data_IF_876691351992
#
_entry.id   IF_876691351992
#
_cell.length_a   1.000
_cell.length_b   1.000
_cell.length_c   1.000
_cell.angle_alpha   90.00
_cell.angle_beta   90.00
_cell.angle_gamma   90.00
#
_symmetry.space_group_name_H-M   'P 1'
#
loop_
_entity.id
_entity.type
_entity.pdbx_description
1 polymer ?
2 polymer ?
3 non-polymer ?
4 water ?
#
# COMPACT_ATOMS: atom_id res chain seq x y z
N UNK A 1 -18.55 23.15 -5.25
CA UNK A 1 -17.12 23.15 -4.83
C UNK A 1 -16.20 23.22 -6.06
N UNK A 2 -14.95 23.59 -5.84
CA UNK A 2 -13.97 23.68 -6.92
C UNK A 2 -13.43 22.29 -7.22
N UNK A 3 -13.42 21.93 -8.50
CA UNK A 3 -12.95 20.62 -8.94
C UNK A 3 -11.57 20.77 -9.55
N UNK A 4 -10.65 19.88 -9.15
CA UNK A 4 -9.29 19.85 -9.66
C UNK A 4 -9.13 18.60 -10.52
N UNK A 5 -8.73 18.79 -11.78
CA UNK A 5 -8.59 17.70 -12.74
C UNK A 5 -7.12 17.55 -13.07
N UNK A 6 -6.51 16.45 -12.63
CA UNK A 6 -5.12 16.16 -12.93
C UNK A 6 -5.00 15.38 -14.23
N UNK A 7 -3.81 15.46 -14.83
CA UNK A 7 -3.55 14.76 -16.09
C UNK A 7 -2.05 14.65 -16.31
N UNK A 8 -1.53 13.47 -16.66
CA UNK A 8 -2.24 12.19 -16.86
C UNK A 8 -2.45 11.45 -15.54
N UNK A 9 -3.34 10.46 -15.54
CA UNK A 9 -3.56 9.67 -14.33
C UNK A 9 -2.33 8.84 -13.99
N UNK A 10 -1.64 8.33 -15.00
CA UNK A 10 -0.41 7.57 -14.82
C UNK A 10 0.61 8.07 -15.83
N UNK A 11 1.86 8.22 -15.38
CA UNK A 11 2.92 8.81 -16.20
C UNK A 11 4.18 7.96 -16.12
N UNK A 12 4.54 7.25 -17.20
CA UNK A 12 5.85 6.59 -17.22
C UNK A 12 6.94 7.49 -17.77
N UNK A 13 8.09 7.54 -17.09
CA UNK A 13 9.21 8.39 -17.52
C UNK A 13 10.51 7.65 -17.25
N UNK A 14 11.45 7.77 -18.18
CA UNK A 14 12.75 7.13 -18.04
C UNK A 14 13.66 7.97 -17.14
N UNK A 15 14.58 7.29 -16.46
CA UNK A 15 15.54 7.98 -15.60
C UNK A 15 16.25 9.09 -16.36
N UNK A 16 16.49 10.20 -15.67
CA UNK A 16 17.19 11.33 -16.23
C UNK A 16 16.33 12.31 -16.99
N UNK A 17 15.20 11.84 -17.54
CA UNK A 17 14.30 12.70 -18.29
C UNK A 17 13.51 13.58 -17.32
N UNK A 18 12.56 14.35 -17.84
CA UNK A 18 11.70 15.18 -17.01
C UNK A 18 10.26 14.70 -17.09
N UNK A 19 9.52 14.92 -16.01
CA UNK A 19 8.11 14.57 -15.92
C UNK A 19 7.28 15.84 -15.80
N UNK A 20 6.16 15.88 -16.52
CA UNK A 20 5.27 17.03 -16.52
C UNK A 20 3.88 16.59 -16.09
N UNK A 21 3.42 17.10 -14.96
CA UNK A 21 2.11 16.80 -14.41
C UNK A 21 1.31 18.09 -14.36
N UNK A 22 0.10 18.07 -14.91
CA UNK A 22 -0.75 19.25 -14.98
C UNK A 22 -1.95 19.11 -14.06
N UNK A 23 -2.49 20.26 -13.64
CA UNK A 23 -3.62 20.31 -12.73
C UNK A 23 -4.49 21.50 -13.12
N UNK A 24 -5.75 21.24 -13.46
CA UNK A 24 -6.67 22.28 -13.89
C UNK A 24 -7.82 22.40 -12.92
N UNK A 25 -8.14 23.63 -12.53
CA UNK A 25 -9.19 23.91 -11.56
C UNK A 25 -10.45 24.39 -12.26
N UNK A 26 -11.60 24.08 -11.66
CA UNK A 26 -12.87 24.57 -12.18
C UNK A 26 -12.91 26.09 -12.19
N UNK A 27 -12.26 26.73 -11.23
CA UNK A 27 -12.25 28.17 -11.12
C UNK A 27 -10.85 28.64 -10.74
N UNK A 28 -10.58 29.91 -11.00
CA UNK A 28 -9.28 30.47 -10.67
C UNK A 28 -9.04 30.41 -9.16
N UNK A 29 -7.80 30.11 -8.78
CA UNK A 29 -7.39 30.11 -7.38
C UNK A 29 -6.41 31.24 -7.08
N UNK A 30 -6.18 32.13 -8.04
CA UNK A 30 -5.22 33.22 -7.89
C UNK A 30 -5.96 34.51 -7.54
N UNK A 31 -5.64 35.09 -6.38
CA UNK A 31 -6.22 36.36 -5.95
C UNK A 31 -5.09 37.37 -5.78
N UNK A 32 -5.06 38.35 -6.69
CA UNK A 32 -4.13 39.49 -6.56
C UNK A 32 -2.77 38.79 -6.51
N UNK A 33 -1.88 39.05 -5.56
CA UNK A 33 -0.42 38.80 -5.65
C UNK A 33 -0.05 37.34 -5.38
N UNK A 34 -1.01 36.44 -5.24
CA UNK A 34 -0.67 35.04 -4.86
C UNK A 34 -1.55 34.02 -5.57
N UNK A 35 -1.04 32.79 -5.71
CA UNK A 35 -1.78 31.68 -6.30
C UNK A 35 -1.81 30.54 -5.30
N UNK A 36 -2.98 29.93 -5.10
CA UNK A 36 -3.19 28.94 -4.05
C UNK A 36 -3.37 27.57 -4.70
N UNK A 37 -2.25 26.92 -5.03
CA UNK A 37 -2.27 25.60 -5.67
C UNK A 37 -0.98 24.88 -5.27
N UNK A 38 -1.10 23.95 -4.33
CA UNK A 38 0.05 23.27 -3.73
C UNK A 38 0.15 21.83 -4.25
N UNK A 39 1.36 21.29 -4.16
CA UNK A 39 1.67 19.94 -4.65
C UNK A 39 2.21 19.09 -3.50
N UNK A 40 1.91 17.79 -3.55
CA UNK A 40 2.33 16.86 -2.52
C UNK A 40 2.80 15.56 -3.16
N UNK A 41 3.71 14.87 -2.47
CA UNK A 41 4.22 13.57 -2.89
C UNK A 41 3.88 12.55 -1.81
N UNK A 42 3.34 11.40 -2.22
CA UNK A 42 3.06 10.30 -1.31
C UNK A 42 3.68 9.02 -1.85
N UNK A 43 4.52 8.38 -1.05
CA UNK A 43 5.09 7.08 -1.34
C UNK A 43 4.29 5.98 -0.66
N UNK A 44 4.38 4.75 -1.14
CA UNK A 44 3.58 3.67 -0.55
C UNK A 44 3.86 3.50 0.93
N UNK A 45 2.79 3.34 1.71
CA UNK A 45 2.90 3.18 3.15
C UNK A 45 3.23 4.45 3.90
N UNK A 46 3.41 5.57 3.22
CA UNK A 46 3.77 6.85 3.82
C UNK A 46 2.66 7.86 3.69
N UNK A 47 2.72 8.96 4.44
CA UNK A 47 1.77 10.05 4.24
C UNK A 47 2.25 10.98 3.14
N UNK A 48 1.36 11.78 2.56
CA UNK A 48 1.80 12.75 1.56
C UNK A 48 2.70 13.81 2.18
N UNK A 49 3.66 14.28 1.37
CA UNK A 49 4.67 15.23 1.79
C UNK A 49 4.63 16.47 0.91
N UNK A 50 4.74 17.66 1.50
CA UNK A 50 4.66 18.88 0.69
C UNK A 50 5.92 19.07 -0.15
N UNK A 51 5.74 19.38 -1.43
CA UNK A 51 6.83 19.66 -2.35
C UNK A 51 6.90 21.14 -2.71
N UNK A 52 5.81 21.69 -3.25
CA UNK A 52 5.76 23.08 -3.70
C UNK A 52 4.50 23.72 -3.13
N UNK A 53 4.64 24.94 -2.60
CA UNK A 53 3.54 25.75 -2.07
C UNK A 53 3.47 27.07 -2.83
N UNK A 54 2.30 27.65 -2.76
CA UNK A 54 1.81 28.91 -3.36
C UNK A 54 2.21 28.97 -4.83
N UNK A 55 1.95 27.89 -5.56
CA UNK A 55 2.18 27.65 -7.01
C UNK A 55 3.65 27.40 -7.39
N UNK A 56 4.63 28.21 -6.98
CA UNK A 56 6.03 28.04 -7.43
C UNK A 56 7.10 28.24 -6.36
N UNK A 57 6.80 28.02 -5.10
CA UNK A 57 7.78 28.15 -4.03
C UNK A 57 8.19 26.76 -3.55
N UNK A 58 9.50 26.56 -3.38
CA UNK A 58 10.05 25.27 -3.04
C UNK A 58 10.09 25.08 -1.52
N UNK A 59 9.55 23.96 -1.06
CA UNK A 59 9.62 23.62 0.36
C UNK A 59 11.07 23.36 0.76
N UNK A 60 11.40 23.71 2.00
CA UNK A 60 12.76 23.53 2.49
C UNK A 60 13.12 22.06 2.51
N UNK A 61 14.31 21.74 2.00
CA UNK A 61 14.78 20.37 1.92
C UNK A 61 14.43 19.66 0.63
N UNK A 62 13.41 20.11 -0.08
CA UNK A 62 13.03 19.47 -1.34
C UNK A 62 14.12 19.72 -2.37
N UNK A 63 14.62 18.68 -3.06
CA UNK A 63 15.68 18.90 -4.05
C UNK A 63 15.28 19.93 -5.09
N UNK A 64 16.28 20.63 -5.64
CA UNK A 64 16.03 21.63 -6.66
C UNK A 64 15.41 21.06 -7.92
N UNK A 65 15.43 19.73 -8.09
CA UNK A 65 14.85 19.13 -9.29
C UNK A 65 13.37 19.46 -9.43
N UNK A 66 12.68 19.72 -8.31
CA UNK A 66 11.25 19.97 -8.32
C UNK A 66 10.98 21.46 -8.54
N UNK A 67 10.03 21.75 -9.43
CA UNK A 67 9.64 23.13 -9.70
C UNK A 67 8.18 23.16 -10.09
N UNK A 68 7.56 24.33 -9.89
CA UNK A 68 6.16 24.51 -10.24
C UNK A 68 5.94 25.85 -10.89
N UNK A 69 4.82 25.95 -11.60
CA UNK A 69 4.45 27.19 -12.29
C UNK A 69 2.94 27.16 -12.54
N UNK A 70 2.44 28.26 -13.09
CA UNK A 70 1.05 28.38 -13.44
C UNK A 70 0.37 29.52 -12.70
N UNK A 71 -0.87 29.78 -13.12
CA UNK A 71 -1.70 30.81 -12.52
C UNK A 71 -3.12 30.63 -13.04
N UNK A 72 -4.07 31.27 -12.37
CA UNK A 72 -5.45 31.16 -12.75
C UNK A 72 -6.02 29.78 -12.51
N UNK A 73 -6.22 29.03 -13.59
CA UNK A 73 -6.81 27.70 -13.51
C UNK A 73 -5.87 26.57 -13.89
N UNK A 74 -4.78 26.87 -14.60
CA UNK A 74 -3.84 25.86 -15.08
C UNK A 74 -2.56 25.92 -14.28
N UNK A 75 -2.06 24.76 -13.86
CA UNK A 75 -0.83 24.66 -13.09
C UNK A 75 -0.08 23.40 -13.51
N UNK A 76 1.24 23.42 -13.30
CA UNK A 76 2.11 22.33 -13.72
C UNK A 76 3.21 22.11 -12.69
N UNK A 77 3.54 20.84 -12.48
CA UNK A 77 4.66 20.43 -11.63
C UNK A 77 5.72 19.75 -12.50
N UNK A 78 6.96 20.19 -12.37
CA UNK A 78 8.07 19.67 -13.16
C UNK A 78 9.11 19.02 -12.27
N UNK A 79 9.65 17.89 -12.73
CA UNK A 79 10.72 17.18 -12.05
C UNK A 79 11.79 16.87 -13.10
N UNK A 80 12.91 17.58 -13.04
CA UNK A 80 13.99 17.35 -13.99
C UNK A 80 15.35 17.43 -13.30
N UNK A 81 16.15 16.36 -13.33
CA UNK A 81 15.90 15.01 -13.84
C UNK A 81 15.23 14.11 -12.81
N UNK A 82 14.42 13.16 -13.25
CA UNK A 82 13.76 12.23 -12.34
C UNK A 82 14.74 11.14 -11.93
N UNK A 83 14.51 10.57 -10.76
CA UNK A 83 15.37 9.53 -10.20
C UNK A 83 14.51 8.38 -9.69
N UNK A 84 15.18 7.30 -9.30
CA UNK A 84 14.47 6.07 -8.91
C UNK A 84 13.50 6.34 -7.76
N UNK A 85 13.93 7.12 -6.76
CA UNK A 85 13.11 7.30 -5.57
C UNK A 85 11.86 8.15 -5.83
N UNK A 86 11.71 8.73 -7.01
CA UNK A 86 10.54 9.54 -7.31
C UNK A 86 9.32 8.71 -7.67
N UNK A 87 9.46 7.39 -7.79
CA UNK A 87 8.31 6.52 -8.02
C UNK A 87 7.39 6.87 -6.86
N UNK A 88 6.20 7.37 -7.17
CA UNK A 88 5.28 7.87 -6.15
C UNK A 88 3.99 8.31 -6.83
N UNK A 89 3.08 8.85 -6.02
CA UNK A 89 1.85 9.48 -6.49
C UNK A 89 1.86 10.95 -6.04
N UNK A 90 1.53 11.84 -6.96
CA UNK A 90 1.59 13.27 -6.72
C UNK A 90 0.20 13.89 -6.84
N UNK A 91 -0.13 14.80 -5.93
CA UNK A 91 -1.44 15.41 -5.83
C UNK A 91 -1.32 16.92 -5.82
N UNK A 92 -2.26 17.60 -6.50
CA UNK A 92 -2.43 19.03 -6.37
C UNK A 92 -3.58 19.33 -5.43
N UNK A 93 -3.52 20.50 -4.80
CA UNK A 93 -4.52 20.89 -3.81
C UNK A 93 -4.57 22.41 -3.77
N UNK A 94 -5.79 22.96 -3.72
CA UNK A 94 -6.00 24.39 -3.74
C UNK A 94 -6.38 24.91 -2.36
N UNK A 95 -6.13 26.20 -2.16
CA UNK A 95 -6.37 26.87 -0.89
C UNK A 95 -7.19 28.14 -1.03
N UNK A 96 -7.70 28.43 -2.24
CA UNK A 96 -8.37 29.71 -2.48
C UNK A 96 -9.58 29.88 -1.59
N UNK A 97 -10.37 28.83 -1.41
CA UNK A 97 -11.62 28.92 -0.66
C UNK A 97 -11.91 27.60 0.01
N UNK A 98 -12.90 27.62 0.92
CA UNK A 98 -13.38 26.40 1.53
C UNK A 98 -14.59 25.86 0.75
N UNK A 99 -14.73 24.52 0.62
CA UNK A 99 -13.83 23.50 1.15
C UNK A 99 -12.60 23.27 0.27
N UNK A 100 -11.47 22.95 0.89
CA UNK A 100 -10.29 22.57 0.14
C UNK A 100 -10.54 21.23 -0.56
N UNK A 101 -9.96 21.09 -1.76
CA UNK A 101 -10.15 19.88 -2.55
C UNK A 101 -8.82 19.48 -3.18
N UNK A 102 -8.69 18.17 -3.42
CA UNK A 102 -7.48 17.59 -4.00
C UNK A 102 -7.73 17.13 -5.43
N UNK A 103 -6.64 17.07 -6.20
CA UNK A 103 -6.70 16.43 -7.50
C UNK A 103 -6.67 14.91 -7.39
N UNK A 104 -7.07 14.25 -8.48
CA UNK A 104 -7.17 12.80 -8.48
C UNK A 104 -5.85 12.07 -8.32
N UNK A 105 -4.72 12.77 -8.44
CA UNK A 105 -3.43 12.12 -8.29
C UNK A 105 -2.85 11.65 -9.60
N UNK A 106 -1.52 11.57 -9.63
CA UNK A 106 -0.79 11.12 -10.81
C UNK A 106 0.33 10.19 -10.35
N UNK A 107 0.23 8.91 -10.72
CA UNK A 107 1.25 7.94 -10.36
C UNK A 107 2.43 8.05 -11.32
N UNK A 108 3.63 8.20 -10.77
CA UNK A 108 4.85 8.34 -11.55
C UNK A 108 5.57 6.99 -11.58
N UNK A 109 5.66 6.39 -12.75
CA UNK A 109 6.34 5.12 -12.95
C UNK A 109 7.67 5.37 -13.66
N UNK A 110 8.74 4.85 -13.08
CA UNK A 110 10.08 5.00 -13.66
C UNK A 110 10.22 3.95 -14.76
N UNK A 111 10.28 4.40 -16.01
CA UNK A 111 10.48 3.46 -17.11
C UNK A 111 11.78 2.69 -16.89
N UNK A 112 11.71 1.39 -17.14
CA UNK A 112 12.76 0.45 -16.76
C UNK A 112 13.07 -0.46 -17.94
N UNK A 113 14.34 -0.82 -18.06
CA UNK A 113 14.72 -1.79 -19.07
C UNK A 113 13.96 -3.10 -18.85
N UNK A 114 13.34 -3.60 -19.92
CA UNK A 114 12.55 -4.82 -19.82
C UNK A 114 13.33 -5.91 -19.11
N UNK A 115 12.71 -6.49 -18.07
CA UNK A 115 13.34 -7.50 -17.24
C UNK A 115 12.37 -8.64 -17.02
N UNK A 116 12.90 -9.87 -17.08
CA UNK A 116 12.10 -11.07 -16.92
C UNK A 116 12.02 -11.49 -15.47
N UNK A 117 10.98 -12.23 -15.08
CA UNK A 117 10.81 -12.62 -13.68
C UNK A 117 11.53 -13.91 -13.32
N UNK A 118 11.90 -14.01 -12.05
CA UNK A 118 12.40 -15.24 -11.45
C UNK A 118 11.22 -15.97 -10.81
N UNK A 119 10.90 -17.16 -11.31
CA UNK A 119 9.66 -17.85 -10.99
C UNK A 119 9.97 -19.03 -10.06
N UNK A 120 9.15 -19.17 -9.01
CA UNK A 120 9.25 -20.27 -8.06
C UNK A 120 7.86 -20.77 -7.74
N UNK A 121 7.72 -22.09 -7.56
CA UNK A 121 6.43 -22.72 -7.31
C UNK A 121 6.53 -23.52 -6.01
N UNK A 122 5.42 -23.52 -5.25
CA UNK A 122 5.38 -24.14 -3.93
C UNK A 122 4.11 -24.96 -3.79
N UNK A 123 4.20 -26.24 -3.43
CA UNK A 123 3.00 -27.04 -3.23
C UNK A 123 2.40 -26.78 -1.85
N UNK A 124 1.19 -27.28 -1.59
CA UNK A 124 0.56 -27.04 -0.29
C UNK A 124 1.40 -27.58 0.86
N UNK A 125 1.28 -26.94 2.00
CA UNK A 125 1.94 -27.41 3.21
C UNK A 125 1.09 -28.48 3.89
N UNK A 126 1.76 -29.38 4.61
CA UNK A 126 1.04 -30.43 5.32
C UNK A 126 0.10 -29.82 6.37
N UNK A 127 0.48 -28.68 6.95
CA UNK A 127 -0.40 -28.01 7.91
C UNK A 127 -1.71 -27.61 7.25
N UNK A 128 -1.65 -27.07 6.04
CA UNK A 128 -2.88 -26.67 5.36
C UNK A 128 -3.71 -27.89 4.97
N UNK A 129 -3.07 -28.95 4.48
CA UNK A 129 -3.80 -30.16 4.13
C UNK A 129 -4.52 -30.74 5.33
N UNK A 130 -3.92 -30.63 6.51
CA UNK A 130 -4.61 -31.04 7.74
C UNK A 130 -5.96 -30.32 7.88
N UNK A 131 -6.05 -29.09 7.38
CA UNK A 131 -7.26 -28.29 7.53
C UNK A 131 -8.31 -28.58 6.46
N UNK A 132 -7.98 -29.35 5.43
CA UNK A 132 -8.92 -29.66 4.37
C UNK A 132 -8.81 -28.78 3.14
N UNK A 133 -7.85 -27.86 3.09
CA UNK A 133 -7.62 -27.02 1.94
C UNK A 133 -6.25 -27.29 1.34
N UNK A 134 -6.00 -26.67 0.18
CA UNK A 134 -4.74 -26.87 -0.51
C UNK A 134 -4.51 -25.68 -1.44
N UNK A 135 -3.49 -24.87 -1.13
CA UNK A 135 -3.13 -23.72 -1.92
C UNK A 135 -1.77 -23.96 -2.58
N UNK A 136 -1.70 -23.70 -3.89
CA UNK A 136 -0.45 -23.74 -4.64
C UNK A 136 -0.05 -22.30 -4.95
N UNK A 137 1.22 -21.97 -4.70
CA UNK A 137 1.69 -20.59 -4.77
C UNK A 137 2.81 -20.49 -5.81
N UNK A 138 2.79 -19.40 -6.57
CA UNK A 138 3.78 -19.13 -7.61
C UNK A 138 4.26 -17.70 -7.43
N UNK A 139 5.57 -17.53 -7.21
CA UNK A 139 6.17 -16.21 -7.06
C UNK A 139 6.86 -15.80 -8.35
N UNK A 140 6.69 -14.53 -8.73
CA UNK A 140 7.34 -13.94 -9.91
C UNK A 140 7.98 -12.65 -9.46
N UNK A 141 9.30 -12.65 -9.31
CA UNK A 141 10.02 -11.56 -8.65
C UNK A 141 10.89 -10.74 -9.61
N UNK A 142 11.00 -9.44 -9.35
CA UNK A 142 11.89 -8.47 -10.02
C UNK A 142 11.79 -8.20 -11.51
N UNK A 143 10.60 -8.23 -12.10
CA UNK A 143 10.40 -7.95 -13.53
C UNK A 143 9.80 -6.61 -13.95
N UNK A 144 9.71 -6.34 -15.25
CA UNK A 144 9.16 -5.10 -15.81
C UNK A 144 8.96 -5.29 -17.31
N UNK A 145 7.87 -4.78 -17.91
CA UNK A 145 6.77 -3.98 -17.35
C UNK A 145 5.90 -4.69 -16.33
N UNK A 146 4.95 -3.96 -15.75
CA UNK A 146 4.13 -4.52 -14.68
C UNK A 146 3.19 -5.60 -15.20
N UNK A 147 2.53 -5.34 -16.32
CA UNK A 147 1.54 -6.29 -16.82
C UNK A 147 2.20 -7.62 -17.18
N UNK A 148 1.54 -8.71 -16.80
CA UNK A 148 2.07 -10.05 -17.00
C UNK A 148 0.94 -11.03 -16.76
N UNK A 149 0.87 -12.08 -17.57
CA UNK A 149 -0.20 -13.07 -17.48
C UNK A 149 0.32 -14.34 -16.83
N UNK A 150 -0.41 -14.83 -15.83
CA UNK A 150 -0.10 -16.08 -15.14
C UNK A 150 -1.26 -17.04 -15.39
N UNK A 151 -0.93 -18.25 -15.85
CA UNK A 151 -1.93 -19.27 -16.15
C UNK A 151 -1.62 -20.52 -15.34
N UNK A 152 -2.63 -21.00 -14.60
CA UNK A 152 -2.52 -22.23 -13.83
C UNK A 152 -3.07 -23.40 -14.65
N UNK A 153 -2.42 -24.55 -14.54
CA UNK A 153 -2.83 -25.76 -15.24
C UNK A 153 -2.80 -26.93 -14.28
N UNK A 154 -3.94 -27.61 -14.15
CA UNK A 154 -4.06 -28.82 -13.35
C UNK A 154 -4.21 -29.99 -14.31
N UNK A 155 -3.22 -30.88 -14.32
CA UNK A 155 -3.21 -32.01 -15.26
C UNK A 155 -3.40 -31.52 -16.69
N UNK A 156 -2.75 -30.42 -17.03
CA UNK A 156 -2.80 -29.89 -18.37
C UNK A 156 -4.06 -29.11 -18.72
N UNK A 157 -5.01 -29.00 -17.80
CA UNK A 157 -6.25 -28.28 -18.04
C UNK A 157 -6.18 -26.91 -17.38
N UNK A 158 -6.51 -25.87 -18.15
CA UNK A 158 -6.43 -24.51 -17.62
C UNK A 158 -7.40 -24.31 -16.47
N UNK A 159 -6.99 -23.49 -15.52
CA UNK A 159 -7.77 -23.19 -14.32
C UNK A 159 -7.64 -21.71 -14.02
N UNK A 160 -8.77 -21.00 -14.01
CA UNK A 160 -8.77 -19.57 -13.73
C UNK A 160 -9.64 -19.19 -12.54
N UNK A 161 -10.51 -20.08 -12.06
CA UNK A 161 -11.30 -19.81 -10.88
C UNK A 161 -10.50 -20.13 -9.62
N UNK A 162 -10.61 -19.26 -8.62
CA UNK A 162 -9.90 -19.46 -7.38
C UNK A 162 -8.45 -19.04 -7.41
N UNK A 163 -8.13 -17.95 -8.13
CA UNK A 163 -6.77 -17.47 -8.28
C UNK A 163 -6.70 -16.06 -7.73
N UNK A 164 -5.68 -15.78 -6.93
CA UNK A 164 -5.45 -14.47 -6.31
C UNK A 164 -4.06 -13.98 -6.70
N UNK A 165 -4.01 -12.89 -7.46
CA UNK A 165 -2.75 -12.31 -7.92
C UNK A 165 -2.54 -10.95 -7.26
N UNK A 166 -1.35 -10.75 -6.68
CA UNK A 166 -1.04 -9.54 -5.92
C UNK A 166 0.31 -8.99 -6.37
N UNK A 167 0.33 -7.71 -6.76
CA UNK A 167 1.54 -7.03 -7.17
C UNK A 167 2.07 -6.16 -6.02
N UNK A 168 3.40 -6.06 -5.93
CA UNK A 168 4.02 -5.06 -5.07
C UNK A 168 4.03 -3.70 -5.77
N UNK A 169 4.24 -2.66 -4.97
CA UNK A 169 4.50 -1.34 -5.54
C UNK A 169 5.86 -1.36 -6.24
N UNK A 170 6.03 -0.43 -7.18
CA UNK A 170 7.29 -0.34 -7.89
C UNK A 170 8.43 -0.13 -6.89
N UNK A 171 9.43 -1.01 -6.95
CA UNK A 171 10.57 -0.90 -6.06
C UNK A 171 11.26 0.44 -6.26
N UNK A 172 11.66 1.06 -5.14
CA UNK A 172 12.26 2.39 -5.17
C UNK A 172 13.74 2.37 -5.51
N UNK A 173 14.38 1.20 -5.54
CA UNK A 173 15.80 1.10 -5.81
C UNK A 173 16.10 0.60 -7.22
N UNK A 174 15.50 -0.53 -7.63
CA UNK A 174 15.74 -1.11 -8.94
C UNK A 174 14.59 -0.91 -9.91
N UNK A 175 13.47 -0.35 -9.46
CA UNK A 175 12.33 -0.01 -10.32
C UNK A 175 11.65 -1.24 -10.91
N UNK A 176 11.76 -2.38 -10.26
CA UNK A 176 11.10 -3.60 -10.71
C UNK A 176 9.79 -3.81 -9.95
N UNK A 177 9.02 -4.78 -10.41
CA UNK A 177 7.81 -5.23 -9.73
C UNK A 177 7.97 -6.69 -9.35
N UNK A 178 7.13 -7.13 -8.43
CA UNK A 178 7.01 -8.54 -8.07
C UNK A 178 5.54 -8.86 -7.84
N UNK A 179 5.17 -10.11 -8.09
CA UNK A 179 3.77 -10.51 -7.91
C UNK A 179 3.71 -11.93 -7.37
N UNK A 180 2.63 -12.22 -6.64
CA UNK A 180 2.37 -13.52 -6.07
C UNK A 180 1.04 -14.04 -6.62
N UNK A 181 1.03 -15.30 -7.05
CA UNK A 181 -0.16 -15.94 -7.60
C UNK A 181 -0.48 -17.17 -6.77
N UNK A 182 -1.70 -17.22 -6.23
CA UNK A 182 -2.14 -18.30 -5.35
C UNK A 182 -3.38 -18.96 -5.92
N UNK A 183 -3.32 -20.28 -6.09
CA UNK A 183 -4.45 -21.09 -6.51
C UNK A 183 -4.90 -21.93 -5.32
N UNK A 184 -6.12 -21.73 -4.86
CA UNK A 184 -6.64 -22.41 -3.68
C UNK A 184 -7.67 -23.44 -4.09
N UNK A 185 -7.55 -24.65 -3.55
CA UNK A 185 -8.42 -25.77 -3.87
C UNK A 185 -8.83 -26.46 -2.57
N UNK A 186 -9.71 -27.46 -2.70
CA UNK A 186 -10.00 -28.36 -1.60
C UNK A 186 -8.96 -29.48 -1.56
N UNK A 187 -8.79 -30.07 -0.37
CA UNK A 187 -7.84 -31.17 -0.22
C UNK A 187 -8.19 -32.32 -1.16
N UNK A 188 -9.47 -32.69 -1.20
CA UNK A 188 -9.88 -33.83 -2.00
C UNK A 188 -9.69 -33.57 -3.50
N UNK A 189 -9.93 -32.33 -3.93
CA UNK A 189 -9.70 -32.00 -5.34
C UNK A 189 -8.21 -31.98 -5.66
N UNK A 190 -7.40 -31.50 -4.73
CA UNK A 190 -5.95 -31.49 -4.95
C UNK A 190 -5.38 -32.90 -5.05
N UNK A 191 -6.02 -33.87 -4.40
CA UNK A 191 -5.51 -35.23 -4.33
C UNK A 191 -5.99 -36.12 -5.47
N UNK A 192 -6.90 -35.65 -6.31
CA UNK A 192 -7.33 -36.40 -7.48
C UNK A 192 -6.67 -35.93 -8.76
N UNK A 193 -5.65 -35.06 -8.66
CA UNK A 193 -4.84 -34.63 -9.78
C UNK A 193 -3.38 -34.83 -9.40
N UNK A 194 -2.50 -34.75 -10.41
CA UNK A 194 -1.08 -35.07 -10.22
C UNK A 194 -0.16 -33.91 -10.57
N UNK A 195 -0.37 -33.25 -11.70
CA UNK A 195 0.56 -32.25 -12.21
C UNK A 195 -0.02 -30.85 -11.98
N UNK A 196 0.83 -29.95 -11.48
CA UNK A 196 0.44 -28.56 -11.22
C UNK A 196 1.51 -27.64 -11.81
N UNK A 197 1.06 -26.61 -12.53
CA UNK A 197 1.96 -25.77 -13.31
C UNK A 197 1.44 -24.35 -13.36
N UNK A 198 2.33 -23.38 -13.12
CA UNK A 198 2.06 -21.98 -13.40
C UNK A 198 2.92 -21.53 -14.57
N UNK A 199 2.27 -20.93 -15.57
CA UNK A 199 2.93 -20.43 -16.76
C UNK A 199 2.86 -18.91 -16.78
N UNK A 200 4.00 -18.26 -17.04
CA UNK A 200 4.10 -16.82 -17.04
C UNK A 200 4.39 -16.33 -18.46
N UNK A 201 3.39 -15.75 -19.11
CA UNK A 201 3.56 -15.13 -20.41
C UNK A 201 3.84 -13.64 -20.20
N UNK A 202 5.02 -13.20 -20.61
CA UNK A 202 5.45 -11.82 -20.41
C UNK A 202 6.00 -11.26 -21.72
N UNK A 203 5.92 -9.94 -21.84
CA UNK A 203 6.44 -9.26 -23.03
C UNK A 203 7.94 -9.47 -23.21
N UNK A 204 8.63 -9.94 -22.17
CA UNK A 204 10.08 -10.08 -22.23
C UNK A 204 10.55 -11.31 -22.99
N UNK A 205 9.68 -12.31 -23.15
CA UNK A 205 10.07 -13.56 -23.80
C UNK A 205 8.99 -13.98 -24.79
N UNK A 206 9.42 -14.70 -25.83
CA UNK A 206 8.48 -15.20 -26.83
C UNK A 206 7.63 -16.32 -26.26
N UNK A 207 8.26 -17.28 -25.56
CA UNK A 207 7.57 -18.41 -24.96
C UNK A 207 7.42 -18.20 -23.45
N UNK A 208 6.42 -18.80 -22.83
CA UNK A 208 6.21 -18.59 -21.40
C UNK A 208 7.20 -19.35 -20.54
N UNK A 209 7.45 -18.80 -19.36
CA UNK A 209 8.23 -19.49 -18.34
C UNK A 209 7.33 -20.47 -17.61
N UNK A 210 7.83 -21.68 -17.38
CA UNK A 210 7.03 -22.77 -16.85
C UNK A 210 7.73 -23.35 -15.63
N UNK A 211 6.98 -23.46 -14.52
CA UNK A 211 7.42 -24.17 -13.34
C UNK A 211 6.32 -25.14 -12.93
N UNK A 212 6.71 -26.35 -12.52
CA UNK A 212 5.74 -27.40 -12.27
C UNK A 212 6.30 -28.40 -11.26
N UNK A 213 5.38 -29.20 -10.72
CA UNK A 213 5.74 -30.32 -9.84
C UNK A 213 4.65 -31.38 -9.96
N UNK A 214 4.98 -32.59 -9.54
CA UNK A 214 4.03 -33.71 -9.51
C UNK A 214 3.86 -34.17 -8.08
N UNK A 215 2.60 -34.44 -7.70
CA UNK A 215 2.28 -34.73 -6.31
C UNK A 215 3.06 -35.93 -5.80
N UNK A 216 3.14 -37.00 -6.60
CA UNK A 216 3.71 -38.26 -6.16
C UNK A 216 5.16 -38.44 -6.59
N UNK A 217 5.86 -37.37 -6.87
CA UNK A 217 7.25 -37.50 -7.33
C UNK A 217 8.20 -37.08 -6.22
N UNK A 218 8.31 -37.91 -5.18
CA UNK A 218 9.20 -37.83 -3.98
C UNK A 218 8.85 -38.98 -3.02
N UNK B 1 10.60 21.56 15.80
CA UNK B 1 10.37 20.24 15.16
C UNK B 1 9.00 19.70 15.55
N UNK B 2 8.03 19.88 14.67
CA UNK B 2 6.63 19.55 14.96
C UNK B 2 6.34 18.13 14.48
N UNK B 3 5.62 17.37 15.32
CA UNK B 3 5.22 16.02 15.00
C UNK B 3 3.73 15.86 15.24
N UNK B 4 3.07 15.12 14.35
CA UNK B 4 1.68 14.71 14.53
C UNK B 4 1.62 13.19 14.46
N UNK B 5 0.69 12.61 15.21
CA UNK B 5 0.56 11.15 15.26
C UNK B 5 -0.88 10.78 15.52
N UNK B 6 -1.50 10.10 14.57
CA UNK B 6 -2.89 9.65 14.72
C UNK B 6 -2.95 8.36 15.53
N UNK B 7 -4.10 8.15 16.17
CA UNK B 7 -4.34 6.92 16.90
C UNK B 7 -5.84 6.69 17.01
N UNK B 8 -6.23 5.42 17.10
CA UNK B 8 -7.62 5.05 17.19
C UNK B 8 -7.84 3.58 16.88
N UNK B 9 -9.09 3.13 16.99
CA UNK B 9 -9.37 1.72 16.71
C UNK B 9 -9.27 1.39 15.23
N UNK B 10 -8.89 0.14 14.97
CA UNK B 10 -8.72 -0.32 13.60
C UNK B 10 -9.99 -0.87 12.99
N UNK B 11 -10.95 -1.24 13.84
CA UNK B 11 -12.21 -1.82 13.39
C UNK B 11 -13.38 -1.18 14.13
N UNK B 12 -14.44 -0.86 13.39
CA UNK B 12 -15.67 -0.32 13.96
C UNK B 12 -16.86 -0.94 13.24
N UNK B 13 -17.99 -1.08 13.96
CA UNK B 13 -19.16 -1.71 13.36
C UNK B 13 -20.14 -0.65 12.85
N UNK B 14 -20.86 -0.95 11.76
CA UNK B 14 -21.82 0.03 11.24
C UNK B 14 -22.80 0.52 12.30
N UNK B 15 -23.02 1.82 12.32
CA UNK B 15 -23.92 2.56 13.21
C UNK B 15 -23.22 2.92 14.52
N UNK B 16 -22.00 2.47 14.74
CA UNK B 16 -21.26 2.85 15.93
C UNK B 16 -20.62 4.23 15.75
N UNK B 17 -20.03 4.73 16.83
CA UNK B 17 -19.30 5.99 16.81
C UNK B 17 -17.81 5.71 16.82
N UNK B 18 -17.07 6.45 15.99
CA UNK B 18 -15.63 6.28 15.82
C UNK B 18 -14.93 7.56 16.25
N UNK B 19 -13.92 7.43 17.10
CA UNK B 19 -13.20 8.58 17.65
C UNK B 19 -11.71 8.38 17.43
N UNK B 20 -11.08 9.30 16.70
CA UNK B 20 -9.64 9.28 16.45
C UNK B 20 -8.98 10.44 17.18
N UNK B 21 -7.69 10.27 17.49
CA UNK B 21 -6.91 11.25 18.23
C UNK B 21 -5.66 11.61 17.45
N UNK B 22 -5.34 12.90 17.40
CA UNK B 22 -4.09 13.41 16.84
C UNK B 22 -3.28 14.02 17.97
N UNK B 23 -2.18 13.38 18.33
CA UNK B 23 -1.29 13.87 19.37
C UNK B 23 -0.22 14.75 18.76
N UNK B 24 -0.07 15.96 19.29
CA UNK B 24 0.81 16.99 18.73
C UNK B 24 1.91 17.30 19.73
N UNK B 25 3.14 17.36 19.24
CA UNK B 25 4.29 17.77 20.05
C UNK B 25 5.14 18.74 19.24
N UNK B 26 5.97 19.51 19.94
CA UNK B 26 6.84 20.47 19.31
C UNK B 26 6.21 21.80 18.95
N UNK B 27 4.91 21.95 19.17
CA UNK B 27 4.23 23.20 18.85
C UNK B 27 2.84 23.16 19.47
N UNK B 28 2.36 24.31 19.93
CA UNK B 28 1.08 24.40 20.61
C UNK B 28 -0.05 24.52 19.61
N UNK B 29 -1.18 23.88 19.93
CA UNK B 29 -2.33 23.88 19.02
C UNK B 29 -3.17 25.15 19.18
N UNK B 30 -2.66 26.11 19.94
CA UNK B 30 -3.35 27.38 20.15
C UNK B 30 -2.77 28.50 19.29
N UNK B 31 -2.03 28.16 18.22
CA UNK B 31 -1.39 29.16 17.38
C UNK B 31 -1.56 28.95 15.88
N UNK B 32 -2.10 27.82 15.44
CA UNK B 32 -2.20 27.52 14.01
C UNK B 32 -3.54 26.86 13.74
N UNK B 33 -3.69 26.33 12.52
CA UNK B 33 -4.88 25.60 12.11
C UNK B 33 -4.57 24.10 12.09
N UNK B 34 -5.59 23.30 12.39
CA UNK B 34 -5.41 21.87 12.59
C UNK B 34 -6.53 21.12 11.90
N UNK B 35 -6.18 20.29 10.92
CA UNK B 35 -7.13 19.73 9.97
C UNK B 35 -7.19 18.21 10.08
N UNK B 36 -8.21 17.65 9.45
CA UNK B 36 -8.38 16.21 9.30
C UNK B 36 -8.61 15.89 7.83
N UNK B 37 -7.97 14.82 7.36
CA UNK B 37 -8.04 14.40 5.96
C UNK B 37 -8.08 12.88 5.93
N UNK B 38 -8.75 12.32 4.93
CA UNK B 38 -8.81 10.87 4.78
C UNK B 38 -8.63 10.47 3.32
N UNK B 39 -8.14 9.25 3.13
CA UNK B 39 -7.85 8.68 1.81
C UNK B 39 -8.64 7.40 1.67
N UNK B 40 -9.52 7.33 0.68
CA UNK B 40 -10.44 6.22 0.52
C UNK B 40 -9.72 5.02 -0.10
N UNK B 41 -10.27 3.79 -0.04
CA UNK B 41 -9.63 2.68 -0.74
C UNK B 41 -9.68 3.15 -2.20
N UNK B 42 -8.53 3.19 -2.84
CA UNK B 42 -8.42 3.82 -4.15
C UNK B 42 -7.36 4.90 -4.01
N UNK B 43 -7.59 6.10 -4.50
CA UNK B 43 -6.63 7.20 -4.50
C UNK B 43 -7.28 8.55 -4.20
N UNK B 44 -8.51 8.58 -3.70
CA UNK B 44 -9.25 9.84 -3.54
C UNK B 44 -8.99 10.42 -2.15
N UNK B 45 -8.37 11.59 -2.12
CA UNK B 45 -8.19 12.34 -0.87
C UNK B 45 -9.37 13.30 -0.69
N UNK B 46 -9.91 13.33 0.53
CA UNK B 46 -11.05 14.17 0.84
C UNK B 46 -10.74 15.02 2.07
N UNK B 47 -10.96 16.33 1.95
CA UNK B 47 -10.80 17.22 3.08
C UNK B 47 -12.06 17.17 3.95
N UNK B 48 -11.87 17.10 5.26
CA UNK B 48 -12.98 16.95 6.20
C UNK B 48 -13.27 18.20 7.01
N UNK B 49 -12.24 18.91 7.46
CA UNK B 49 -12.46 20.12 8.23
C UNK B 49 -11.26 20.43 9.10
N UNK B 50 -11.44 21.42 9.97
CA UNK B 50 -10.37 21.85 10.86
C UNK B 50 -10.95 22.35 12.18
N UNK B 51 -10.07 22.50 13.16
CA UNK B 51 -10.32 23.29 14.36
C UNK B 51 -9.18 24.30 14.47
N UNK B 52 -9.53 25.55 14.79
CA UNK B 52 -8.58 26.63 14.70
C UNK B 52 -7.87 26.86 16.04
N UNK B 53 -6.90 27.78 16.01
CA UNK B 53 -6.15 28.12 17.22
C UNK B 53 -7.08 28.58 18.35
N UNK B 54 -8.23 29.16 18.01
CA UNK B 54 -9.16 29.69 19.00
C UNK B 54 -10.26 28.70 19.38
N UNK B 55 -10.21 27.48 18.86
CA UNK B 55 -11.23 26.50 19.13
C UNK B 55 -12.41 26.51 18.17
N UNK B 56 -12.41 27.38 17.17
CA UNK B 56 -13.48 27.43 16.19
C UNK B 56 -13.28 26.33 15.15
N UNK B 57 -14.39 25.74 14.71
CA UNK B 57 -14.35 24.60 13.80
C UNK B 57 -15.04 24.93 12.48
N UNK B 58 -14.69 24.14 11.46
CA UNK B 58 -15.34 24.16 10.17
C UNK B 58 -15.43 22.74 9.65
N UNK B 59 -16.60 22.36 9.13
CA UNK B 59 -16.85 21.03 8.59
C UNK B 59 -17.19 21.14 7.12
N UNK B 60 -16.53 20.34 6.29
CA UNK B 60 -16.81 20.31 4.86
C UNK B 60 -18.28 19.96 4.63
N UNK B 61 -19.09 20.84 4.06
CA UNK B 61 -20.52 20.53 3.94
C UNK B 61 -20.82 19.42 2.94
N UNK B 62 -19.94 19.21 1.95
CA UNK B 62 -20.18 18.18 0.96
C UNK B 62 -20.01 16.77 1.52
N UNK B 63 -19.60 16.62 2.78
CA UNK B 63 -19.48 15.30 3.38
C UNK B 63 -20.84 14.63 3.49
N UNK B 64 -20.84 13.31 3.36
CA UNK B 64 -22.02 12.50 3.66
C UNK B 64 -22.01 11.97 5.09
N UNK B 65 -20.87 12.03 5.77
CA UNK B 65 -20.77 11.65 7.17
C UNK B 65 -21.02 12.86 8.06
N UNK B 66 -21.48 12.58 9.28
CA UNK B 66 -21.65 13.61 10.30
C UNK B 66 -20.48 13.52 11.27
N UNK B 67 -19.72 14.62 11.38
CA UNK B 67 -18.47 14.60 12.12
C UNK B 67 -18.49 15.67 13.21
N UNK B 68 -17.58 15.51 14.17
CA UNK B 68 -17.35 16.49 15.23
C UNK B 68 -15.86 16.56 15.50
N UNK B 69 -15.34 17.79 15.61
CA UNK B 69 -13.92 18.02 15.87
C UNK B 69 -13.80 18.79 17.17
N UNK B 70 -12.99 18.28 18.10
CA UNK B 70 -12.79 18.89 19.41
C UNK B 70 -11.31 18.81 19.76
N UNK B 71 -10.95 19.36 20.92
CA UNK B 71 -9.55 19.41 21.33
C UNK B 71 -9.43 19.39 22.85
N UNK B 72 -8.19 19.20 23.31
CA UNK B 72 -7.85 19.28 24.73
C UNK B 72 -6.52 20.00 24.83
N UNK B 73 -6.55 21.27 25.27
CA UNK B 73 -5.34 22.08 25.31
C UNK B 73 -4.38 21.64 26.42
N UNK B 74 -4.88 21.01 27.48
CA UNK B 74 -3.98 20.54 28.53
C UNK B 74 -3.11 19.40 28.05
N UNK B 75 -3.57 18.63 27.06
CA UNK B 75 -2.80 17.53 26.49
C UNK B 75 -2.14 17.89 25.17
N UNK B 76 -2.58 18.96 24.51
CA UNK B 76 -2.11 19.31 23.17
C UNK B 76 -2.52 18.24 22.17
N UNK B 77 -3.75 17.75 22.30
CA UNK B 77 -4.35 16.80 21.37
C UNK B 77 -5.60 17.42 20.77
N UNK B 78 -6.04 16.85 19.64
CA UNK B 78 -7.38 17.14 19.13
C UNK B 78 -7.91 15.91 18.44
N UNK B 79 -9.23 15.89 18.24
CA UNK B 79 -9.96 14.65 17.98
C UNK B 79 -10.91 14.80 16.80
N UNK B 80 -11.28 13.66 16.23
CA UNK B 80 -12.27 13.56 15.17
C UNK B 80 -13.25 12.45 15.54
N UNK B 81 -14.54 12.78 15.60
CA UNK B 81 -15.58 11.79 15.85
C UNK B 81 -16.47 11.67 14.61
N UNK B 82 -16.71 10.44 14.18
CA UNK B 82 -17.69 10.13 13.14
C UNK B 82 -18.89 9.48 13.81
N UNK B 83 -20.07 10.05 13.59
CA UNK B 83 -21.30 9.52 14.16
C UNK B 83 -21.96 8.56 13.19
N UNK B 84 -22.50 7.46 13.72
CA UNK B 84 -23.16 6.43 12.91
C UNK B 84 -22.45 6.02 11.64
N UNK B 85 -21.24 5.48 11.77
CA UNK B 85 -20.40 5.20 10.60
C UNK B 85 -21.10 4.21 9.68
N UNK B 86 -20.62 4.17 8.43
CA UNK B 86 -21.05 3.19 7.45
C UNK B 86 -19.82 2.56 6.83
N UNK B 87 -20.05 1.54 5.99
CA UNK B 87 -18.94 0.87 5.33
C UNK B 87 -18.13 1.84 4.47
N UNK B 88 -18.76 2.93 4.01
CA UNK B 88 -18.08 3.90 3.17
C UNK B 88 -17.13 4.81 3.95
N UNK B 89 -17.12 4.72 5.28
CA UNK B 89 -16.13 5.45 6.07
C UNK B 89 -14.82 4.69 6.21
N UNK B 90 -14.72 3.49 5.64
CA UNK B 90 -13.45 2.77 5.59
C UNK B 90 -12.43 3.61 4.82
N UNK B 91 -11.32 3.94 5.48
CA UNK B 91 -10.34 4.84 4.88
C UNK B 91 -9.11 4.92 5.78
N UNK B 92 -8.09 5.61 5.28
CA UNK B 92 -6.93 5.99 6.07
C UNK B 92 -7.06 7.46 6.44
N UNK B 93 -6.90 7.75 7.72
CA UNK B 93 -7.16 9.09 8.26
C UNK B 93 -5.85 9.76 8.65
N UNK B 94 -5.69 11.00 8.22
CA UNK B 94 -4.51 11.80 8.52
C UNK B 94 -4.92 13.09 9.23
N UNK B 95 -4.06 13.56 10.13
CA UNK B 95 -4.13 14.93 10.63
C UNK B 95 -2.94 15.72 10.09
N UNK B 96 -3.17 17.01 9.85
CA UNK B 96 -2.15 17.87 9.27
C UNK B 96 -2.38 19.29 9.74
N UNK B 97 -1.29 20.03 9.88
CA UNK B 97 -1.32 21.42 10.32
C UNK B 97 -1.21 22.36 9.12
N UNK B 98 -1.92 23.48 9.20
CA UNK B 98 -1.80 24.57 8.23
C UNK B 98 -1.32 25.80 8.99
N UNK B 99 -0.13 26.28 8.64
CA UNK B 99 0.48 27.38 9.37
C UNK B 99 0.06 28.75 8.86
N UNK B 100 0.05 29.72 9.77
CA UNK B 100 -0.20 31.10 9.37
C UNK B 100 0.92 31.66 8.50
N UNK B 101 2.15 31.18 8.71
CA UNK B 101 3.31 31.62 7.95
C UNK B 101 3.69 30.64 6.84
N UNK B 102 2.89 29.61 6.61
CA UNK B 102 3.11 28.66 5.53
C UNK B 102 1.90 28.58 4.59
N UNK B 103 0.71 28.38 5.14
CA UNK B 103 -0.53 28.32 4.37
C UNK B 103 -0.55 27.10 3.43
N UNK B 104 -0.31 25.93 4.02
CA UNK B 104 -0.46 24.66 3.34
C UNK B 104 -0.29 23.58 4.39
N UNK B 105 -0.66 22.35 4.03
CA UNK B 105 -0.52 21.22 4.93
C UNK B 105 0.98 20.90 5.05
N UNK B 106 1.65 21.69 5.89
CA UNK B 106 3.11 21.64 5.97
C UNK B 106 3.62 20.53 6.86
N UNK B 107 2.80 20.01 7.78
CA UNK B 107 3.19 18.91 8.64
C UNK B 107 2.06 17.89 8.64
N UNK B 108 2.41 16.62 8.45
CA UNK B 108 1.45 15.54 8.39
C UNK B 108 1.79 14.47 9.42
N UNK B 109 0.78 13.71 9.82
CA UNK B 109 1.00 12.49 10.56
C UNK B 109 1.25 11.32 9.63
N UNK B 110 1.51 10.16 10.24
CA UNK B 110 1.72 8.96 9.44
C UNK B 110 0.41 8.31 9.01
N UNK B 111 -0.68 8.60 9.69
CA UNK B 111 -1.98 8.09 9.32
C UNK B 111 -2.34 6.82 10.07
N UNK B 112 -3.64 6.62 10.27
CA UNK B 112 -4.18 5.41 10.87
C UNK B 112 -5.34 4.91 10.02
N UNK B 113 -5.37 3.61 9.76
CA UNK B 113 -6.36 3.01 8.89
C UNK B 113 -7.52 2.47 9.70
N UNK B 114 -8.72 2.64 9.18
CA UNK B 114 -9.95 2.22 9.85
C UNK B 114 -10.77 1.38 8.89
N UNK B 115 -11.27 0.24 9.37
CA UNK B 115 -12.18 -0.61 8.62
C UNK B 115 -13.52 -0.61 9.33
N UNK B 116 -14.59 -0.31 8.59
CA UNK B 116 -15.95 -0.33 9.12
C UNK B 116 -16.65 -1.53 8.52
N UNK B 117 -16.95 -2.53 9.36
CA UNK B 117 -17.59 -3.75 8.90
C UNK B 117 -18.20 -4.47 10.09
N UNK B 118 -19.24 -5.24 9.82
CA UNK B 118 -19.90 -6.05 10.83
C UNK B 118 -19.41 -7.49 10.85
N UNK B 119 -18.47 -7.85 9.98
CA UNK B 119 -17.95 -9.20 9.96
C UNK B 119 -17.08 -9.46 11.18
N UNK B 120 -17.14 -10.67 11.71
CA UNK B 120 -16.38 -11.03 12.90
C UNK B 120 -14.89 -11.11 12.58
N UNK B 121 -14.07 -10.69 13.53
CA UNK B 121 -12.62 -10.79 13.36
C UNK B 121 -12.19 -12.25 13.45
N UNK B 122 -11.28 -12.64 12.56
CA UNK B 122 -10.84 -14.02 12.43
C UNK B 122 -9.32 -14.08 12.39
N UNK B 123 -8.76 -15.06 13.09
CA UNK B 123 -7.31 -15.19 13.18
C UNK B 123 -6.75 -15.86 11.94
N UNK B 124 -5.52 -15.51 11.54
CA UNK B 124 -4.93 -16.12 10.34
C UNK B 124 -4.35 -17.50 10.62
N UNK B 125 -4.30 -18.31 9.56
CA UNK B 125 -3.52 -19.53 9.54
C UNK B 125 -2.24 -19.26 8.75
N UNK B 126 -1.09 -19.57 9.36
CA UNK B 126 0.21 -19.28 8.79
C UNK B 126 0.81 -20.59 8.30
N UNK B 127 1.18 -20.63 7.02
CA UNK B 127 1.68 -21.83 6.39
C UNK B 127 3.07 -21.60 5.82
N UNK B 128 4.02 -22.50 6.08
CA UNK B 128 5.34 -22.36 5.46
C UNK B 128 5.31 -22.78 4.00
N UNK B 129 6.17 -22.15 3.22
CA UNK B 129 6.32 -22.47 1.79
C UNK B 129 7.77 -22.89 1.56
N UNK B 130 8.00 -24.22 1.57
CA UNK B 130 9.33 -24.77 1.32
C UNK B 130 9.46 -25.20 -0.13
N UNK B 131 10.69 -25.22 -0.87
CA UNK B 131 11.13 -25.63 -2.43
C UNK B 131 10.43 -26.98 -2.63
N UNK B 132 10.08 -27.27 -3.85
CA UNK B 132 9.48 -28.57 -4.25
C UNK B 132 10.49 -29.64 -3.81
N UNK B 133 10.04 -30.77 -3.30
CA UNK B 133 10.87 -31.81 -2.62
C UNK B 133 12.05 -32.32 -3.45
N UNK B 134 12.08 -32.22 -4.77
CA UNK B 134 13.27 -32.57 -5.56
C UNK B 134 14.49 -31.85 -5.02
N UNK B 135 15.61 -32.56 -4.91
CA UNK B 135 16.80 -31.96 -4.29
C UNK B 135 17.58 -30.98 -5.16
N UNK B 136 17.39 -30.91 -6.49
CA UNK B 136 18.21 -30.00 -7.27
C UNK B 136 18.04 -28.56 -6.80
N UNK B 137 19.15 -27.82 -6.77
CA UNK B 137 19.16 -26.44 -6.32
C UNK B 137 20.15 -25.64 -7.13
N UNK B 138 19.85 -24.36 -7.33
CA UNK B 138 20.74 -23.44 -8.00
C UNK B 138 21.70 -22.77 -7.05
N UNK B 139 22.02 -21.51 -7.34
CA UNK B 139 22.91 -20.73 -6.49
C UNK B 139 22.17 -20.02 -5.36
N UNK B 140 20.83 -20.01 -5.39
CA UNK B 140 20.04 -19.37 -4.35
C UNK B 140 18.79 -20.20 -4.10
N UNK B 141 18.10 -19.89 -3.00
CA UNK B 141 16.86 -20.56 -2.63
C UNK B 141 15.84 -19.51 -2.23
N UNK B 142 14.61 -19.68 -2.71
CA UNK B 142 13.50 -18.79 -2.40
C UNK B 142 12.51 -19.53 -1.51
N UNK B 143 12.25 -18.99 -0.33
CA UNK B 143 11.26 -19.51 0.60
C UNK B 143 10.07 -18.57 0.65
N UNK B 144 9.03 -19.01 1.37
CA UNK B 144 7.82 -18.20 1.44
C UNK B 144 7.01 -18.48 2.69
N UNK B 145 6.08 -17.56 2.95
CA UNK B 145 5.19 -17.63 4.10
C UNK B 145 3.80 -17.21 3.62
N UNK B 146 2.80 -18.04 3.89
CA UNK B 146 1.43 -17.81 3.44
C UNK B 146 0.54 -17.55 4.64
N UNK B 147 -0.10 -16.38 4.67
CA UNK B 147 -0.98 -15.96 5.75
C UNK B 147 -2.39 -15.85 5.16
N UNK B 148 -3.28 -16.74 5.58
CA UNK B 148 -4.57 -16.91 4.93
C UNK B 148 -5.72 -16.88 5.92
N UNK B 149 -6.82 -16.24 5.52
CA UNK B 149 -8.07 -16.34 6.23
C UNK B 149 -8.20 -15.49 7.48
N UNK B 150 -7.82 -14.21 7.41
CA UNK B 150 -7.93 -13.32 8.56
C UNK B 150 -8.81 -12.12 8.22
N UNK B 151 -9.20 -11.41 9.28
CA UNK B 151 -9.97 -10.19 9.18
C UNK B 151 -9.93 -9.47 10.52
N UNK B 152 -9.75 -8.14 10.55
CA UNK B 152 -9.52 -7.23 9.42
C UNK B 152 -8.03 -6.99 9.18
N UNK B 153 -7.71 -6.06 8.28
CA UNK B 153 -6.35 -5.57 8.17
C UNK B 153 -6.00 -4.79 9.44
N UNK B 154 -4.70 -4.64 9.75
CA UNK B 154 -3.54 -5.18 9.03
C UNK B 154 -2.87 -6.36 9.74
N UNK B 155 -1.84 -6.91 9.10
CA UNK B 155 -0.91 -7.83 9.75
C UNK B 155 0.49 -7.29 9.51
N UNK B 156 1.41 -7.70 10.39
CA UNK B 156 2.83 -7.41 10.23
C UNK B 156 3.57 -8.73 10.07
N UNK B 157 4.58 -8.73 9.19
CA UNK B 157 5.36 -9.92 8.92
C UNK B 157 6.84 -9.55 8.84
N UNK B 158 7.67 -10.29 9.57
CA UNK B 158 9.11 -10.14 9.50
C UNK B 158 9.73 -11.53 9.30
N UNK B 159 11.03 -11.53 9.00
CA UNK B 159 11.79 -12.77 8.86
C UNK B 159 12.92 -12.77 9.89
N UNK B 160 12.98 -13.83 10.69
CA UNK B 160 14.00 -13.97 11.73
C UNK B 160 14.04 -12.74 12.64
N UNK B 161 12.86 -12.26 13.02
CA UNK B 161 12.73 -11.12 13.92
C UNK B 161 13.31 -9.85 13.34
N UNK B 162 13.22 -9.69 12.02
CA UNK B 162 13.72 -8.52 11.34
C UNK B 162 15.18 -8.57 10.95
N UNK B 163 15.93 -9.57 11.43
CA UNK B 163 17.34 -9.67 11.05
C UNK B 163 17.51 -9.91 9.56
N UNK B 164 16.50 -10.48 8.91
CA UNK B 164 16.56 -10.83 7.49
C UNK B 164 15.70 -9.82 6.74
N UNK B 165 16.34 -8.84 6.11
CA UNK B 165 15.66 -7.78 5.40
C UNK B 165 15.95 -7.74 3.91
N UNK B 166 17.13 -8.18 3.48
CA UNK B 166 17.47 -8.18 2.07
C UNK B 166 16.82 -9.37 1.36
N UNK B 167 16.46 -9.16 0.10
CA UNK B 167 15.85 -10.21 -0.68
C UNK B 167 14.45 -10.59 -0.24
N UNK B 168 13.72 -9.65 0.38
CA UNK B 168 12.39 -9.91 0.92
C UNK B 168 11.38 -9.11 0.12
N UNK B 169 10.30 -9.76 -0.31
CA UNK B 169 9.14 -9.12 -0.91
C UNK B 169 7.91 -9.55 -0.15
N UNK B 170 7.14 -8.59 0.35
CA UNK B 170 5.87 -8.85 1.01
C UNK B 170 4.75 -8.29 0.15
N UNK B 171 3.79 -9.14 -0.20
CA UNK B 171 2.78 -8.75 -1.17
C UNK B 171 1.53 -8.25 -0.48
N UNK B 172 0.90 -7.18 -0.99
CA UNK B 172 -0.29 -6.64 -0.33
C UNK B 172 -1.41 -7.67 -0.22
N UNK B 173 -2.15 -7.59 0.87
CA UNK B 173 -3.24 -8.52 1.13
C UNK B 173 -4.37 -8.32 0.13
N UNK B 174 -5.09 -9.41 -0.15
CA UNK B 174 -6.25 -9.38 -1.03
C UNK B 174 -7.43 -10.04 -0.33
N UNK B 175 -8.62 -9.51 -0.58
CA UNK B 175 -9.84 -9.98 0.05
C UNK B 175 -10.57 -10.92 -0.90
N UNK B 176 -10.87 -12.13 -0.42
CA UNK B 176 -11.61 -13.11 -1.21
C UNK B 176 -12.62 -13.79 -0.30
N UNK B 177 -13.91 -13.62 -0.60
CA UNK B 177 -15.00 -14.26 0.14
C UNK B 177 -14.98 -13.87 1.62
N UNK B 178 -14.60 -12.64 1.92
CA UNK B 178 -14.72 -12.10 3.26
C UNK B 178 -13.46 -12.11 4.09
N UNK B 179 -12.40 -12.79 3.65
CA UNK B 179 -11.17 -12.90 4.42
C UNK B 179 -9.97 -12.50 3.58
N UNK B 180 -8.92 -12.05 4.26
CA UNK B 180 -7.72 -11.57 3.60
C UNK B 180 -6.69 -12.68 3.47
N UNK B 181 -5.85 -12.55 2.44
CA UNK B 181 -4.70 -13.42 2.25
C UNK B 181 -3.53 -12.57 1.78
N UNK B 182 -2.35 -12.80 2.37
CA UNK B 182 -1.12 -12.20 1.90
C UNK B 182 0.00 -13.22 2.03
N UNK B 183 1.11 -12.91 1.37
CA UNK B 183 2.26 -13.80 1.35
C UNK B 183 3.53 -12.97 1.32
N UNK B 184 4.66 -13.65 1.55
CA UNK B 184 5.97 -13.01 1.52
C UNK B 184 6.98 -14.03 1.04
N UNK B 185 7.97 -13.54 0.29
CA UNK B 185 9.05 -14.36 -0.21
C UNK B 185 10.38 -13.82 0.30
N UNK B 186 11.34 -14.73 0.50
CA UNK B 186 12.68 -14.37 0.94
C UNK B 186 13.67 -15.25 0.20
N UNK B 187 14.76 -14.64 -0.27
CA UNK B 187 15.77 -15.33 -1.05
C UNK B 187 17.10 -15.27 -0.31
N UNK B 188 17.78 -16.41 -0.26
CA UNK B 188 19.07 -16.55 0.40
C UNK B 188 19.97 -17.42 -0.48
N UNK B 189 21.21 -17.63 -0.03
CA UNK B 189 22.14 -18.47 -0.76
C UNK B 189 21.86 -19.94 -0.48
N UNK B 190 22.39 -20.80 -1.36
CA UNK B 190 22.07 -22.22 -1.27
C UNK B 190 22.56 -22.84 0.03
N UNK B 191 23.72 -22.42 0.51
CA UNK B 191 24.31 -23.02 1.70
C UNK B 191 23.77 -22.43 3.01
N UNK B 192 23.05 -21.31 2.95
CA UNK B 192 22.47 -20.74 4.16
C UNK B 192 21.40 -21.65 4.73
N UNK B 193 20.33 -21.87 3.99
CA UNK B 193 19.21 -22.73 4.35
C UNK B 193 19.46 -24.15 3.84
N UNK B 194 19.06 -25.21 4.57
CA UNK B 194 18.37 -25.24 5.87
C UNK B 194 19.27 -25.28 7.10
N UNK B 195 20.59 -25.30 6.91
CA UNK B 195 21.49 -25.34 8.07
C UNK B 195 21.24 -24.16 8.99
N UNK B 196 20.93 -22.99 8.42
CA UNK B 196 20.47 -21.84 9.19
C UNK B 196 18.95 -21.79 9.14
N UNK B 197 18.32 -21.70 10.31
CA UNK B 197 16.88 -21.71 10.38
C UNK B 197 16.31 -20.37 9.92
N UNK B 198 15.21 -20.43 9.18
CA UNK B 198 14.52 -19.25 8.67
C UNK B 198 13.07 -19.32 9.10
N UNK B 199 12.58 -18.25 9.71
CA UNK B 199 11.25 -18.22 10.33
C UNK B 199 10.56 -16.92 9.94
N UNK B 200 9.27 -17.02 9.59
CA UNK B 200 8.44 -15.84 9.37
C UNK B 200 7.64 -15.56 10.62
N UNK B 201 7.74 -14.33 11.12
CA UNK B 201 7.04 -13.90 12.32
C UNK B 201 5.80 -13.12 11.90
N UNK B 202 4.62 -13.67 12.19
CA UNK B 202 3.35 -13.07 11.81
C UNK B 202 2.62 -12.61 13.06
N UNK B 203 2.07 -11.41 13.01
CA UNK B 203 1.25 -10.86 14.09
C UNK B 203 -0.03 -10.31 13.51
N UNK B 204 -1.15 -10.60 14.17
CA UNK B 204 -2.46 -10.05 13.82
C UNK B 204 -3.09 -9.53 15.10
N UNK B 205 -2.86 -8.26 15.44
CA UNK B 205 -3.34 -7.76 16.74
C UNK B 205 -4.83 -7.94 16.96
N UNK B 206 -5.65 -7.75 15.93
CA UNK B 206 -7.10 -7.76 16.11
C UNK B 206 -7.62 -9.08 16.68
N UNK B 207 -6.89 -10.18 16.49
CA UNK B 207 -7.29 -11.48 16.99
C UNK B 207 -6.37 -11.99 18.10
N UNK B 208 -5.42 -11.17 18.55
CA UNK B 208 -4.45 -11.57 19.57
C UNK B 208 -3.54 -12.69 19.08
N UNK B 209 -3.24 -12.69 17.78
CA UNK B 209 -2.46 -13.76 17.18
C UNK B 209 -0.99 -13.32 17.04
N UNK B 210 -0.09 -14.20 17.48
CA UNK B 210 1.34 -14.04 17.27
C UNK B 210 1.92 -15.42 17.00
N UNK B 211 2.48 -15.62 15.82
CA UNK B 211 2.89 -16.93 15.35
C UNK B 211 4.29 -16.85 14.78
N UNK B 212 5.15 -17.79 15.18
CA UNK B 212 6.46 -17.98 14.59
C UNK B 212 6.47 -19.32 13.88
N UNK B 213 6.66 -19.29 12.56
CA UNK B 213 6.58 -20.50 11.73
C UNK B 213 7.94 -20.73 11.06
N UNK B 214 8.62 -21.79 11.48
CA UNK B 214 9.87 -22.18 10.87
C UNK B 214 9.63 -22.86 9.53
N UNK B 215 10.52 -22.62 8.58
CA UNK B 215 10.43 -23.23 7.26
C UNK B 215 11.24 -24.52 7.29
N UNK B 216 10.54 -25.66 7.25
CA UNK B 216 11.16 -26.97 7.33
C UNK B 216 11.32 -27.57 5.93
N UNK B 217 12.48 -28.15 5.61
CA UNK B 217 12.60 -28.86 4.32
C UNK B 217 11.57 -29.97 4.21
N UNK B 218 11.23 -30.31 2.97
CA UNK B 218 10.22 -31.31 2.71
C UNK B 218 10.81 -32.71 2.75
N UNK B 219 10.09 -33.63 3.41
CA UNK B 219 10.47 -35.03 3.49
C UNK B 219 9.80 -35.78 2.35
N UNK B 220 10.43 -36.81 1.77
CA UNK B 220 9.76 -37.52 0.67
C UNK B 220 8.45 -38.17 1.09
X LIG C 1 12.35 13.10 -3.40
X LIG C 1 11.53 12.14 -4.06
X LIG C 1 11.58 13.73 -2.24
X LIG C 1 11.21 12.72 -1.30
X LIG D 1 9.06 0.29 -2.58
X LIG D 1 10.49 0.11 -2.60
X LIG D 1 8.37 -0.99 -3.02
X LIG D 1 7.43 -1.41 -2.03
X LIG E 1 -2.66 -5.89 -6.25
X LIG E 1 -1.94 -5.13 -7.24
X LIG E 1 -2.08 -5.64 -4.88
X LIG E 1 -2.86 -4.67 -4.18
X LIG F 1 -7.20 33.40 2.58
X LIG F 1 -8.55 32.92 2.57
X LIG F 1 -6.50 33.02 1.29
X LIG F 1 -7.26 33.47 0.16
X LIG G 1 5.21 -5.82 7.11
X LIG G 1 4.99 -4.88 8.15
X LIG G 1 3.87 -6.28 6.54
X LIG G 1 3.69 -5.72 5.23
#
# INVERSE_FOLDING_TARGET
>A
DIVLTQSPASLPVSLGQRATISCRASKSVSASAYSYMHWYQQKPGQPPKPLIYLASNLESGVPARFSGSGSGTDFTLNIHPVEEEDAATYYCQHNRELPYTFGGGTKLEIKRADAAPTVSIFPPSSEQLTSGGASVVCFLNNFYPKDINVKWKIDGSERQNGVLNSWTDQDSKDSTYSMSSTLTLTKDEYERHNSYTCEATHKTSTSPIVKSFNRNEC
>B
EVQLQESGPGLAKPSQTLSLTCSVTGSSITSDYWNWIRKFPGNKLEYMGYISYSGSTYYNPSLKSQISITRDTSKNHYYLQLNSVTTEDTATYYCARQGLRNWYFDVWGTGTTVTVSSAKTTAPSVYPLAPVCGGTTGSSVTLGCLVKGYFPEPVTLTWNSGSLSSGVHTFPALLQSGLYTLSSSVTVTSNTWPSQTITCNVAHPASSTKVDKKIEPRVPITQNP
>C hetero
1 EDO C1 O1 C2 O2
>D hetero
1 EDO C1 O1 C2 O2
>E hetero
1 EDO C1 O1 C2 O2
>F hetero
1 EDO C1 O1 C2 O2
>G hetero
1 EDO C1 O1 C2 O2
#
